data_IF_775317563771
#
_entry.id   IF_775317563771
#
_cell.length_a   1.000
_cell.length_b   1.000
_cell.length_c   1.000
_cell.angle_alpha   90.00
_cell.angle_beta   90.00
_cell.angle_gamma   90.00
#
_symmetry.space_group_name_H-M   'P 1'
#
loop_
_entity.id
_entity.type
_entity.pdbx_description
1 polymer ?
#
# COMPACT_ATOMS: atom_id res chain seq x y z
N UNK A 1 4.72 0.28 6.11
CA UNK A 1 4.76 1.70 5.05
C UNK A 1 4.44 2.59 6.04
N UNK A 2 4.54 3.68 6.19
CA UNK A 2 4.02 5.29 6.74
C UNK A 2 4.51 6.15 5.54
N UNK A 3 3.91 7.04 4.71
CA UNK A 3 4.11 7.88 4.06
C UNK A 3 4.13 9.13 4.71
N UNK A 4 5.48 10.22 4.46
CA UNK A 4 4.96 11.59 4.95
C UNK A 4 3.75 12.45 5.47
N UNK A 5 3.05 12.04 3.88
CA UNK A 5 1.10 12.31 4.26
C UNK A 5 0.46 11.78 5.35
N UNK A 6 0.94 11.03 6.14
CA UNK A 6 -0.07 10.27 7.28
C UNK A 6 -0.10 9.10 6.73
N UNK A 7 -0.49 8.85 5.30
CA UNK A 7 -1.09 7.84 4.83
C UNK A 7 -0.02 6.23 5.72
N UNK A 8 -0.53 4.99 5.43
CA UNK A 8 0.07 4.00 6.18
C UNK A 8 -0.59 2.70 5.41
N UNK A 9 0.31 1.42 5.15
CA UNK A 9 -0.61 0.21 5.09
C UNK A 9 0.85 -0.52 6.13
N UNK A 10 -0.09 -1.70 6.71
CA UNK A 10 0.72 -2.70 7.48
C UNK A 10 0.23 -4.22 5.99
N UNK A 11 1.06 -4.82 6.40
CA UNK A 11 1.09 -6.28 5.53
C UNK A 11 0.76 -7.08 7.26
N UNK A 12 -0.10 -7.77 7.29
CA UNK A 12 -0.10 -8.71 8.77
C UNK A 12 0.31 -10.03 8.02
N UNK A 13 -0.35 -10.31 7.01
CA UNK A 13 0.17 -11.79 6.51
C UNK A 13 -0.40 -11.69 5.17
N UNK A 14 -0.30 -12.83 4.14
CA UNK A 14 -0.57 -12.78 2.73
C UNK A 14 -2.08 -12.71 2.34
N UNK A 15 -3.06 -12.59 3.43
CA UNK A 15 -4.19 -12.33 2.95
C UNK A 15 -4.82 -11.01 4.33
N UNK A 16 -3.95 -10.11 5.13
CA UNK A 16 -4.49 -9.27 5.47
C UNK A 16 -3.57 -8.30 5.57
N UNK A 17 -3.92 -6.75 4.84
CA UNK A 17 -3.34 -5.53 5.07
C UNK A 17 -4.30 -4.87 5.74
N UNK A 18 -3.76 -3.62 6.51
CA UNK A 18 -4.50 -2.51 7.16
C UNK A 18 -3.87 -1.36 6.16
N UNK A 19 -4.98 -0.43 6.21
CA UNK A 19 -4.51 1.01 6.05
C UNK A 19 -4.99 1.72 6.36
N UNK A 20 -4.91 3.24 6.38
CA UNK A 20 -5.30 3.74 7.10
C UNK A 20 -4.59 5.30 7.29
N UNK A 21 -4.79 6.53 8.06
CA UNK A 21 -4.50 7.65 8.01
C UNK A 21 -3.68 8.22 9.54
N UNK A 22 -2.46 8.51 9.55
CA UNK A 22 -2.20 9.15 10.92
C UNK A 22 -2.11 10.42 10.80
N UNK A 23 -2.79 11.66 12.03
CA UNK A 23 -2.22 13.14 12.20
C UNK A 23 -1.11 12.74 13.32
N UNK A 24 -0.39 13.86 13.66
CA UNK A 24 0.44 13.88 14.49
C UNK A 24 0.11 15.48 15.06
N UNK A 25 0.20 15.66 16.23
CA UNK A 25 0.30 16.49 16.73
C UNK A 25 1.51 17.76 17.38
N UNK A 26 1.45 18.75 17.20
CA UNK A 26 3.20 19.14 18.32
C UNK A 26 3.21 18.85 19.21
N UNK A 27 2.14 18.32 20.18
CA UNK A 27 2.80 17.65 21.24
C UNK A 27 2.74 15.95 21.30
N UNK A 28 2.93 15.29 20.05
CA UNK A 28 3.32 14.57 19.43
C UNK A 28 2.34 13.27 19.80
N UNK A 29 1.05 13.65 19.90
CA UNK A 29 -0.37 12.70 20.20
C UNK A 29 -0.57 12.57 18.61
N UNK A 30 -0.75 10.77 18.20
CA UNK A 30 -0.94 10.37 17.37
C UNK A 30 -2.76 9.94 17.17
N UNK A 31 -3.21 10.52 16.05
CA UNK A 31 -4.78 9.98 16.30
C UNK A 31 -4.86 9.88 14.65
N UNK A 32 -6.01 8.64 14.15
CA UNK A 32 -6.23 8.86 13.01
C UNK A 32 -7.26 7.42 13.11
N UNK A 33 -7.12 6.06 11.69
CA UNK A 33 -8.00 5.21 11.27
C UNK A 33 -7.36 4.14 10.57
N UNK A 34 -8.14 3.04 10.78
CA UNK A 34 -7.29 1.88 9.99
C UNK A 34 -8.59 1.23 9.53
N UNK A 35 -9.01 0.41 8.45
CA UNK A 35 -9.30 -0.30 7.73
C UNK A 35 -8.17 -1.43 7.48
N UNK A 36 -8.81 -2.43 8.16
CA UNK A 36 -7.80 -3.69 7.90
C UNK A 36 -9.39 -4.87 6.58
N UNK A 37 -8.31 -5.29 5.50
CA UNK A 37 -9.07 -5.93 4.37
C UNK A 37 -8.28 -7.35 4.35
N UNK A 38 -9.28 -8.51 4.81
CA UNK A 38 -9.22 -9.56 4.90
C UNK A 38 -9.96 -10.42 4.25
N UNK A 39 -8.72 -11.34 3.04
CA UNK A 39 -9.21 -12.22 2.49
C UNK A 39 -9.14 -13.32 3.10
N UNK A 40 -10.59 -14.41 2.97
CA UNK A 40 -10.90 -15.70 3.20
C UNK A 40 -11.33 -16.17 1.82
N UNK A 41 -12.37 -16.61 1.23
CA UNK A 41 -13.19 -16.89 0.08
C UNK A 41 -13.71 -15.32 -0.24
N UNK A 42 -14.26 -14.27 0.68
CA UNK A 42 -14.59 -12.76 0.56
C UNK A 42 -13.84 -11.65 0.82
N UNK A 43 -13.59 -11.03 0.60
CA UNK A 43 -13.06 -9.63 1.16
C UNK A 43 -14.06 -8.98 2.36
N UNK A 44 -13.56 -9.23 3.55
CA UNK A 44 -13.98 -8.71 4.46
C UNK A 44 -13.40 -7.01 5.07
N UNK A 45 -14.05 -6.68 5.52
CA UNK A 45 -13.30 -5.27 6.00
C UNK A 45 -13.78 -4.62 7.78
N UNK A 46 -12.53 -4.79 8.43
CA UNK A 46 -12.74 -3.88 9.67
C UNK A 46 -12.30 -2.95 10.08
N UNK A 47 -12.92 -1.67 10.38
CA UNK A 47 -12.79 -0.49 10.70
C UNK A 47 -12.31 -0.13 12.08
N UNK A 48 -11.37 0.77 12.54
CA UNK A 48 -10.69 0.94 13.74
C UNK A 48 -10.23 2.17 13.80
N UNK A 49 -10.37 3.07 14.94
CA UNK A 49 -9.57 4.19 15.70
C UNK A 49 -8.58 4.05 15.86
N UNK A 50 -7.49 4.86 15.84
CA UNK A 50 -6.08 5.10 15.97
C UNK A 50 -6.00 6.23 17.25
N UNK A 51 -5.21 6.16 17.74
CA UNK A 51 -4.58 6.86 18.88
C UNK A 51 -3.59 6.23 19.43
N UNK A 52 -1.91 7.16 19.81
CA UNK A 52 -0.84 7.25 20.14
C UNK A 52 -0.37 8.16 20.70
N UNK A 53 1.23 7.59 20.35
CA UNK A 53 2.00 8.84 21.15
C UNK A 53 3.62 8.70 20.64
N UNK A 54 4.29 9.80 19.75
CA UNK A 54 5.57 9.40 19.13
C UNK A 54 5.98 9.42 20.61
N UNK A 55 7.07 8.79 20.43
CA UNK A 55 8.31 8.41 21.24
C UNK A 55 9.83 9.02 21.20
N UNK A 56 9.75 8.82 19.73
CA UNK A 56 11.45 9.26 19.44
C UNK A 56 10.88 9.70 17.77
N UNK A 57 12.17 9.76 16.77
CA UNK A 57 12.17 9.93 15.61
C UNK A 57 12.11 8.25 14.76
N UNK A 58 12.31 7.30 15.93
CA UNK A 58 12.59 6.01 15.47
C UNK A 58 11.28 5.04 15.73
N UNK A 59 10.32 5.46 16.74
CA UNK A 59 8.79 4.68 17.40
C UNK A 59 8.22 5.22 18.04
N UNK A 60 7.44 5.24 17.75
CA UNK A 60 5.76 5.59 18.46
C UNK A 60 5.07 4.33 18.98
N UNK A 61 4.26 4.53 19.91
CA UNK A 61 3.05 3.57 20.53
C UNK A 61 1.68 3.78 19.53
N UNK A 62 1.12 2.76 19.12
CA UNK A 62 0.21 3.33 18.24
C UNK A 62 -1.24 1.86 19.38
N UNK A 63 -2.38 2.13 19.32
CA UNK A 63 -3.74 1.59 19.88
C UNK A 63 -4.31 1.72 18.56
N UNK A 64 -4.75 0.53 18.35
CA UNK A 64 -6.30 0.38 17.41
C UNK A 64 -7.11 0.22 18.45
N UNK A 65 -8.54 0.72 18.25
CA UNK A 65 -9.82 0.48 19.00
C UNK A 65 -11.07 0.25 17.91
N UNK A 66 -11.38 -0.71 17.69
CA UNK A 66 -12.70 -0.94 17.58
C UNK A 66 -13.62 -1.71 18.42
N UNK A 67 -14.52 -1.34 18.18
CA UNK A 67 -16.00 -1.87 19.19
C UNK A 67 -16.24 -3.39 20.10
N UNK A 68 -15.27 -4.43 19.26
CA UNK A 68 -14.84 -5.33 19.83
C UNK A 68 -13.63 -5.83 19.97
N UNK A 69 -12.50 -5.22 19.69
CA UNK A 69 -11.01 -5.68 19.95
C UNK A 69 -10.27 -4.26 19.96
N UNK A 70 -9.33 -4.50 21.41
CA UNK A 70 -8.44 -3.05 21.29
C UNK A 70 -7.11 -3.91 21.05
N UNK A 71 -5.98 -3.28 20.11
CA UNK A 71 -4.37 -3.71 20.19
C UNK A 71 -3.51 -2.77 20.40
N UNK A 72 -2.41 -3.06 21.43
CA UNK A 72 -1.24 -2.17 21.43
C UNK A 72 -0.69 -2.92 20.74
N UNK A 73 0.68 -1.83 20.08
CA UNK A 73 1.75 -1.68 19.00
C UNK A 73 2.59 -1.02 19.30
N UNK A 74 4.01 -1.05 19.19
CA UNK A 74 5.32 -0.18 18.53
C UNK A 74 5.49 -0.05 17.50
N UNK A 75 5.27 1.08 17.19
CA UNK A 75 5.59 1.13 15.27
C UNK A 75 7.26 1.40 15.54
N UNK A 76 8.26 1.06 14.66
CA UNK A 76 9.80 1.01 14.98
C UNK A 76 10.39 1.35 13.31
N UNK A 77 10.82 1.81 13.07
CA UNK A 77 11.31 2.83 12.15
C UNK A 77 12.48 2.02 11.44
N UNK A 78 12.95 1.35 10.25
CA UNK A 78 13.90 0.70 9.75
C UNK A 78 14.20 1.78 8.96
N UNK A 79 15.82 2.24 9.32
CA UNK A 79 16.55 3.24 8.89
C UNK A 79 17.15 2.61 7.40
N UNK A 80 17.25 1.61 7.98
CA UNK A 80 18.16 0.78 6.78
C UNK A 80 17.15 0.60 4.91
N UNK A 81 16.65 0.91 5.77
CA UNK A 81 15.34 0.64 3.97
C UNK A 81 14.45 2.37 3.90
N UNK A 82 14.15 2.71 5.52
CA UNK A 82 13.58 4.03 4.74
C UNK A 82 14.65 5.76 4.94
N UNK A 83 15.99 5.26 5.15
CA UNK A 83 16.87 6.29 4.63
C UNK A 83 17.41 6.09 2.89
N UNK A 84 16.94 5.37 2.71
CA UNK A 84 17.37 5.34 1.51
C UNK A 84 17.04 6.11 0.07
N UNK A 85 16.13 6.59 0.60
CA UNK A 85 15.51 7.73 -0.22
C UNK A 85 14.58 7.23 -1.91
N UNK A 86 14.22 7.87 -2.41
CA UNK A 86 13.56 7.38 -3.68
C UNK A 86 13.40 8.78 -5.00
N UNK A 87 13.32 8.42 -5.74
CA UNK A 87 13.06 9.58 -7.01
C UNK A 87 12.08 8.68 -7.95
N UNK A 88 11.58 9.63 -9.20
CA UNK A 88 11.23 9.14 -10.46
C UNK A 88 11.83 8.42 -11.02
N UNK A 89 13.24 8.94 -11.21
CA UNK A 89 13.98 8.46 -11.98
C UNK A 89 14.44 7.09 -11.61
N UNK A 90 14.77 6.56 -10.33
CA UNK A 90 14.64 5.40 -10.09
C UNK A 90 13.50 4.16 -9.94
N UNK A 91 12.31 4.55 -9.42
CA UNK A 91 10.84 4.17 -10.22
C UNK A 91 10.89 4.10 -11.52
N UNK A 92 11.61 4.41 -12.76
CA UNK A 92 11.14 4.56 -14.44
C UNK A 92 11.72 3.25 -14.61
N UNK A 93 10.38 2.78 -15.31
CA UNK A 93 10.58 1.13 -15.76
C UNK A 93 9.60 0.85 -16.20
N UNK A 94 9.27 -1.31 -16.17
CA UNK A 94 8.07 -1.91 -16.15
C UNK A 94 8.83 -3.13 -14.94
N UNK A 95 7.96 -2.75 -14.57
CA UNK A 95 7.78 -4.22 -13.15
C UNK A 95 7.22 -5.45 -13.42
N UNK A 96 7.55 -6.56 -13.24
CA UNK A 96 6.76 -7.63 -13.48
C UNK A 96 7.11 -8.69 -12.41
N UNK A 97 5.57 -8.85 -11.85
CA UNK A 97 5.54 -9.55 -10.69
C UNK A 97 4.91 -10.96 -11.55
N UNK A 98 5.57 -11.87 -10.99
CA UNK A 98 5.51 -13.42 -11.10
C UNK A 98 5.25 -14.00 -9.97
N UNK A 99 3.72 -14.42 -10.03
CA UNK A 99 3.80 -15.74 -9.30
C UNK A 99 2.89 -16.46 -9.98
N UNK A 100 2.75 -18.29 -9.90
CA UNK A 100 2.41 -19.36 -10.14
C UNK A 100 0.92 -18.75 -10.88
N UNK A 101 0.37 -18.13 -10.46
CA UNK A 101 -1.28 -17.99 -10.68
C UNK A 101 -1.45 -16.15 -11.07
N UNK A 102 -0.31 -15.10 -11.50
CA UNK A 102 -0.62 -14.25 -11.14
C UNK A 102 0.40 -13.27 -11.84
N UNK A 103 0.44 -13.26 -13.50
CA UNK A 103 1.24 -11.70 -14.02
C UNK A 103 1.26 -10.71 -14.14
N UNK A 104 1.52 -9.96 -13.34
CA UNK A 104 0.92 -8.48 -13.48
C UNK A 104 2.12 -7.59 -13.35
N UNK A 105 1.48 -6.54 -14.70
CA UNK A 105 2.99 -5.61 -15.14
C UNK A 105 2.15 -4.17 -14.67
N UNK A 106 3.67 -3.33 -14.22
CA UNK A 106 3.02 -2.24 -13.93
C UNK A 106 4.29 -0.96 -14.34
N UNK A 107 4.10 -0.19 -15.62
CA UNK A 107 5.16 0.65 -16.35
C UNK A 107 5.02 2.32 -15.40
N UNK A 108 6.10 2.40 -14.78
CA UNK A 108 6.00 3.80 -14.82
C UNK A 108 6.68 4.79 -14.96
N UNK A 109 6.52 5.96 -16.04
CA UNK A 109 7.02 6.60 -16.40
C UNK A 109 8.27 7.94 -15.96
N UNK A 110 8.76 8.28 -16.26
CA UNK A 110 9.49 9.45 -15.18
C UNK A 110 9.05 10.67 -15.16
N UNK A 111 7.59 11.17 -15.52
CA UNK A 111 6.55 11.90 -15.28
C UNK A 111 5.91 11.33 -13.92
N UNK A 112 6.25 10.09 -13.38
CA UNK A 112 5.02 9.23 -12.52
C UNK A 112 4.05 8.76 -13.51
N UNK A 113 3.71 8.78 -14.38
CA UNK A 113 2.50 8.07 -14.81
C UNK A 113 2.94 6.78 -14.77
N UNK A 114 1.63 5.70 -14.59
CA UNK A 114 1.59 4.39 -13.91
C UNK A 114 0.88 3.88 -15.47
N UNK A 115 1.03 2.50 -16.06
CA UNK A 115 0.08 1.83 -16.82
C UNK A 115 0.95 0.22 -16.36
N UNK A 116 -0.23 -0.50 -16.60
CA UNK A 116 -0.65 -1.32 -16.30
C UNK A 116 -1.39 -2.30 -16.33
N UNK A 117 -1.33 -4.21 -16.25
CA UNK A 117 -1.89 -4.77 -17.21
C UNK A 117 -1.79 -6.13 -16.07
N UNK A 118 -2.97 -6.80 -15.10
CA UNK A 118 -2.94 -8.57 -14.96
C UNK A 118 -2.87 -9.12 -16.05
N UNK A 119 -2.48 -10.23 -16.23
CA UNK A 119 -2.64 -11.36 -16.80
C UNK A 119 -4.30 -11.47 -17.26
N UNK A 120 -4.97 -11.40 -16.23
CA UNK A 120 -6.66 -11.87 -16.55
C UNK A 120 -7.14 -10.44 -17.79
N UNK A 121 -6.64 -9.46 -17.86
CA UNK A 121 -6.61 -7.92 -18.98
C UNK A 121 -7.13 -7.16 -17.99
N UNK A 122 -7.23 -7.11 -16.68
CA UNK A 122 -7.78 -5.96 -15.77
C UNK A 122 -6.09 -4.77 -16.35
N UNK A 123 -7.25 -3.68 -16.87
CA UNK A 123 -6.31 -2.75 -16.78
C UNK A 123 -5.88 -1.15 -16.21
N UNK A 124 -4.81 -1.07 -15.56
CA UNK A 124 -3.72 0.03 -14.42
C UNK A 124 -4.04 1.11 -15.36
N UNK A 125 -4.44 2.33 -14.85
CA UNK A 125 -3.81 3.57 -15.10
C UNK A 125 -3.68 4.65 -14.23
N UNK A 126 -3.00 5.49 -13.97
CA UNK A 126 -2.56 5.76 -12.75
C UNK A 126 -1.33 6.95 -13.01
N UNK A 127 -0.95 7.25 -11.54
CA UNK A 127 0.54 8.09 -10.97
C UNK A 127 0.68 7.60 -9.81
N UNK A 128 2.25 7.77 -9.84
CA UNK A 128 2.94 7.92 -8.83
C UNK A 128 3.37 8.93 -8.18
N UNK A 129 3.31 9.37 -6.84
CA UNK A 129 3.68 10.87 -6.26
C UNK A 129 4.72 10.65 -5.12
N UNK A 130 6.27 10.90 -5.09
CA UNK A 130 6.73 10.63 -3.88
C UNK A 130 7.06 12.38 -3.20
N UNK A 131 6.21 11.84 -1.90
CA UNK A 131 5.65 13.07 -1.23
C UNK A 131 7.62 13.73 -0.17
N UNK A 132 8.39 12.65 0.05
CA UNK A 132 9.27 13.24 -0.12
C UNK A 132 10.30 12.19 -0.36
N UNK A 133 11.43 12.92 -1.00
CA UNK A 133 12.27 12.07 -1.95
C UNK A 133 13.42 11.47 -0.94
N UNK A 134 13.71 11.88 0.61
CA UNK A 134 14.52 11.89 1.54
C UNK A 134 14.11 10.47 2.26
N UNK A 135 12.80 9.81 2.18
CA UNK A 135 11.82 9.10 2.68
C UNK A 135 12.02 7.61 1.45
N UNK A 136 12.19 6.72 1.65
CA UNK A 136 11.94 5.31 0.34
C UNK A 136 10.47 4.91 0.59
N UNK A 137 9.46 5.97 0.29
CA UNK A 137 8.41 5.35 0.36
C UNK A 137 7.52 6.71 -1.12
N UNK A 138 6.74 5.71 -1.96
CA UNK A 138 5.90 6.49 -3.00
C UNK A 138 4.66 6.26 -2.33
N UNK A 139 3.77 7.30 -2.99
CA UNK A 139 2.40 6.87 -3.02
C UNK A 139 2.00 6.98 -4.34
N UNK A 140 1.27 5.61 -4.48
CA UNK A 140 0.25 5.15 -5.79
C UNK A 140 -1.51 5.48 -5.82
N UNK A 141 -1.90 6.08 -7.09
CA UNK A 141 -3.52 6.36 -6.97
C UNK A 141 -3.77 5.35 -8.72
N UNK A 142 -4.34 4.86 -8.65
CA UNK A 142 -4.61 4.28 -10.29
C UNK A 142 -6.00 4.07 -10.64
N UNK A 143 -6.24 4.09 -11.59
CA UNK A 143 -8.01 3.12 -11.78
C UNK A 143 -7.88 1.68 -12.45
N UNK A 144 -8.69 0.74 -11.84
CA UNK A 144 -8.29 -0.28 -12.34
C UNK A 144 -9.78 -0.41 -13.08
N UNK A 145 -9.61 -1.04 -14.84
CA UNK A 145 -10.78 -0.97 -15.51
C UNK A 145 -11.03 -2.22 -16.55
N UNK A 146 -12.00 -2.79 -16.86
CA UNK A 146 -12.30 -4.29 -17.62
C UNK A 146 -11.37 -5.41 -16.48
N UNK A 147 -11.69 -5.33 -15.42
CA UNK A 147 -11.23 -6.34 -14.30
C UNK A 147 -12.30 -7.40 -14.42
N UNK A 148 -12.04 -8.78 -15.05
CA UNK A 148 -12.93 -9.68 -14.61
C UNK A 148 -12.75 -10.43 -12.99
N UNK A 149 -13.51 -10.89 -12.51
CA UNK A 149 -14.28 -11.79 -11.45
C UNK A 149 -13.08 -12.81 -10.67
N UNK A 150 -12.41 -12.53 -10.12
CA UNK A 150 -11.03 -13.23 -9.38
C UNK A 150 -11.79 -14.97 -9.71
N UNK A 151 -10.80 -15.37 -10.06
CA UNK A 151 -10.98 -17.09 -10.49
C UNK A 151 -10.52 -17.90 -9.00
N UNK A 152 -9.93 -17.51 -8.32
CA UNK A 152 -10.04 -17.93 -6.67
C UNK A 152 -10.52 -17.05 -5.58
N UNK A 153 -10.97 -16.27 -5.77
CA UNK A 153 -11.84 -15.41 -4.96
C UNK A 153 -13.16 -15.00 -5.49
N UNK A 154 -14.00 -14.44 -3.99
CA UNK A 154 -15.64 -14.19 -5.05
C UNK A 154 -15.71 -13.07 -4.89
N UNK A 155 -14.71 -12.18 -5.63
CA UNK A 155 -14.38 -11.12 -6.47
C UNK A 155 -14.91 -10.56 -7.45
N UNK A 156 -15.92 -10.02 -7.52
CA UNK A 156 -16.68 -9.86 -9.12
C UNK A 156 -16.17 -8.75 -9.38
N UNK A 157 -16.36 -8.82 -11.27
CA UNK A 157 -15.81 -7.98 -11.74
C UNK A 157 -16.08 -6.19 -11.24
N UNK A 158 -17.33 -5.82 -10.90
CA UNK A 158 -17.47 -4.73 -10.27
C UNK A 158 -16.55 -4.10 -8.42
N UNK A 159 -16.22 -4.87 -8.21
CA UNK A 159 -15.17 -5.21 -6.88
C UNK A 159 -13.96 -4.99 -7.39
N UNK A 160 -13.46 -5.17 -7.81
CA UNK A 160 -12.00 -5.31 -8.96
C UNK A 160 -11.80 -3.93 -9.62
N UNK A 161 -12.81 -3.19 -10.10
CA UNK A 161 -12.91 -1.39 -10.92
C UNK A 161 -12.79 -0.61 -9.99
N UNK A 162 -12.54 0.56 -10.11
CA UNK A 162 -12.18 1.69 -9.55
C UNK A 162 -11.19 2.18 -9.70
N UNK A 163 -11.10 3.13 -8.60
CA UNK A 163 -9.52 3.67 -8.34
C UNK A 163 -9.29 3.25 -6.86
N UNK A 164 -7.96 2.87 -7.17
CA UNK A 164 -7.14 2.27 -5.87
C UNK A 164 -6.09 3.26 -5.10
N UNK A 165 -6.22 3.11 -4.57
CA UNK A 165 -5.08 4.08 -3.90
C UNK A 165 -3.75 3.21 -2.82
N UNK A 166 -2.63 3.26 -2.82
CA UNK A 166 -1.57 2.73 -2.22
C UNK A 166 -0.36 3.51 -1.63
N UNK A 167 0.29 2.70 -1.34
CA UNK A 167 2.21 3.34 -0.52
C UNK A 167 2.71 1.80 -0.91
N UNK A 168 4.33 2.31 -1.76
CA UNK A 168 4.99 1.85 -1.97
C UNK A 168 6.60 1.81 -1.78
N UNK A 169 7.61 0.70 -1.80
CA UNK A 169 9.30 1.12 -1.18
C UNK A 169 9.77 0.69 -2.74
N UNK A 170 11.14 0.91 -2.78
CA UNK A 170 11.74 0.83 -4.55
C UNK A 170 13.26 -0.02 -3.21
N UNK A 171 13.56 -1.28 -3.65
CA UNK A 171 14.67 -1.60 -3.85
C UNK A 171 15.85 -1.47 -4.85
N UNK A 172 16.42 -0.75 -4.78
CA UNK A 172 17.43 -0.36 -5.69
C UNK A 172 18.96 -1.70 -6.19
N UNK A 173 18.84 -2.44 -5.29
CA UNK A 173 19.99 -3.42 -5.19
C UNK A 173 19.11 -4.37 -6.07
N UNK A 174 18.06 -4.67 -5.56
CA UNK A 174 17.39 -5.68 -6.72
C UNK A 174 16.35 -5.38 -7.55
N UNK A 175 16.38 -4.04 -7.97
CA UNK A 175 14.90 -2.86 -8.87
C UNK A 175 14.05 -4.16 -8.86
N UNK A 176 13.40 -3.74 -7.73
CA UNK A 176 12.05 -4.29 -7.09
C UNK A 176 11.30 -3.47 -6.34
N UNK A 177 9.98 -2.99 -7.06
CA UNK A 177 8.94 -2.23 -6.23
C UNK A 177 7.99 -3.26 -5.50
N UNK A 178 7.69 -2.81 -4.04
CA UNK A 178 7.18 -3.46 -3.54
C UNK A 178 5.45 -2.37 -2.89
N UNK A 179 4.35 -2.50 -3.10
CA UNK A 179 3.06 -1.39 -3.18
C UNK A 179 2.07 -2.73 -2.85
N UNK A 180 1.18 -2.05 -1.99
CA UNK A 180 0.03 -2.25 -1.40
C UNK A 180 -1.20 -1.05 -2.03
N UNK A 181 -2.12 -1.87 -2.18
CA UNK A 181 -3.07 -0.92 -2.75
C UNK A 181 -4.48 -1.30 -2.64
N UNK A 182 -5.81 -0.32 -2.20
CA UNK A 182 -7.08 -0.69 -2.27
C UNK A 182 -7.63 0.12 -3.13
N UNK A 183 -9.28 -0.25 -3.27
CA UNK A 183 -10.14 0.38 -4.03
C UNK A 183 -11.10 0.50 -2.72
N UNK A 184 -11.39 -0.05 -1.47
CA UNK A 184 -12.84 0.25 -0.89
C UNK A 184 -13.39 -1.02 -0.76
N UNK A 185 -12.69 -1.69 -1.45
CA UNK A 185 -13.79 -3.49 -1.39
C UNK A 185 -12.52 -4.17 -1.61
N UNK A 186 -11.26 -4.55 -2.13
CA UNK A 186 -10.48 -4.80 -2.23
C UNK A 186 -9.02 -4.75 -2.30
N UNK A 187 -8.16 -5.46 -1.88
CA UNK A 187 -6.86 -5.00 -1.64
C UNK A 187 -5.89 -5.73 -2.55
N UNK A 188 -4.58 -5.08 -3.22
CA UNK A 188 -3.76 -6.00 -3.89
C UNK A 188 -2.60 -5.71 -3.70
N UNK A 189 -1.43 -6.43 -3.63
CA UNK A 189 -0.70 -6.75 -2.87
C UNK A 189 0.71 -6.94 -4.75
N UNK A 190 1.60 -6.38 -4.42
CA UNK A 190 2.20 -6.19 -5.63
C UNK A 190 4.11 -6.28 -5.56
N UNK A 191 4.74 -7.00 -5.88
CA UNK A 191 6.02 -7.27 -5.93
C UNK A 191 6.49 -7.42 -7.51
N UNK A 192 7.13 -6.84 -7.78
CA UNK A 192 7.65 -6.68 -9.43
C UNK A 192 8.92 -6.17 -9.25
N UNK A 193 10.40 -6.85 -10.23
CA UNK A 193 11.08 -6.65 -10.23
C UNK A 193 11.20 -6.44 -11.93
N UNK A 194 11.96 -5.39 -12.66
CA UNK A 194 12.44 -4.98 -13.51
C UNK A 194 13.39 -5.51 -14.17
#
# INVERSE_FOLDING_TARGET
MLSPTGNFVVNLDRNSYSFGTLGFSDAGNISGQIVEYILNSTWSLTSATLSGEVRSAASADLRAKSSEVTSNSVLQRNPKISDLGVSLEDLSGTFTMFDTDNTNTFTINTDGAVIGEDQLGCAFLGQVVIPDKTVNVFELTYDASNCPAAPNEEATADDRNGEYTGLGTYDSSGNEVIFYSRNGTVAMFFKGVK
#
